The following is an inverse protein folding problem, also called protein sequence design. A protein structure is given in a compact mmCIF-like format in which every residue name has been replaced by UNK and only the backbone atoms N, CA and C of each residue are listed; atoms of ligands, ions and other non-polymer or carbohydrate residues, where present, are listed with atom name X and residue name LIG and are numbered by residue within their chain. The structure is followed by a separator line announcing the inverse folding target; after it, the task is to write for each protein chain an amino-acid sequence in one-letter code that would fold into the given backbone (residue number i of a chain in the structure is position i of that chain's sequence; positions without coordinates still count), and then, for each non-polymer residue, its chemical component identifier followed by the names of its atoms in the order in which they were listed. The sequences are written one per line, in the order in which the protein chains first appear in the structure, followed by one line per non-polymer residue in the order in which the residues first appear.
data_IF_989126706477
#
_entry.id   IF_989126706477
#
_cell.length_a   1.000
_cell.length_b   1.000
_cell.length_c   1.000
_cell.angle_alpha   90.00
_cell.angle_beta   90.00
_cell.angle_gamma   90.00
#
_symmetry.space_group_name_H-M   'P 1'
#
loop_
_entity.id
_entity.type
_entity.pdbx_description
1 polymer ?
#
# COMPACT_ATOMS: atom_id res chain seq x y z
N UNK A 1 5.33 10.59 -15.07
CA UNK A 1 5.39 9.26 -15.38
C UNK A 1 4.37 8.37 -14.10
N UNK A 2 3.57 7.90 -13.64
CA UNK A 2 2.98 7.19 -12.76
C UNK A 2 4.34 5.67 -12.48
N UNK A 3 5.18 5.60 -11.35
CA UNK A 3 6.17 5.16 -10.68
C UNK A 3 5.71 3.86 -10.05
N UNK A 4 4.30 3.98 -9.72
CA UNK A 4 3.32 2.64 -9.29
C UNK A 4 1.79 2.27 -9.64
N UNK A 5 1.47 1.23 -9.36
CA UNK A 5 0.36 1.43 -9.38
C UNK A 5 -0.65 1.83 -8.27
N UNK A 6 -2.10 2.91 -8.10
CA UNK A 6 -2.35 3.31 -7.20
C UNK A 6 -2.60 2.29 -6.39
N UNK A 7 -2.67 2.52 -4.60
CA UNK A 7 -2.82 1.89 -3.66
C UNK A 7 -4.34 1.85 -3.00
N UNK A 8 -5.52 0.97 -2.67
CA UNK A 8 -6.25 1.60 -2.09
C UNK A 8 -5.91 2.29 -0.73
N UNK A 9 -6.97 3.77 -0.36
CA UNK A 9 -6.14 4.37 1.08
C UNK A 9 -6.34 3.52 2.42
N UNK A 10 -7.24 2.48 2.09
CA UNK A 10 -7.29 1.29 3.46
C UNK A 10 -6.18 0.87 3.43
N UNK A 11 -5.59 0.40 3.08
CA UNK A 11 -4.61 -0.44 3.22
C UNK A 11 -3.11 0.21 4.07
N UNK A 12 -3.01 1.06 4.89
CA UNK A 12 -2.83 1.99 5.68
C UNK A 12 -3.28 2.84 6.78
N UNK A 13 -3.02 2.62 8.01
CA UNK A 13 -3.92 3.59 8.95
C UNK A 13 -3.39 5.76 8.83
N UNK A 14 -4.02 6.48 9.03
CA UNK A 14 -3.64 7.44 8.98
C UNK A 14 -2.24 8.16 9.44
N UNK A 15 -2.13 8.08 10.42
CA UNK A 15 -0.75 8.55 10.48
C UNK A 15 0.54 7.61 9.48
N UNK A 16 0.73 6.86 9.11
CA UNK A 16 1.19 6.10 7.66
C UNK A 16 1.32 7.30 6.46
N UNK A 17 -0.11 7.71 5.84
CA UNK A 17 -0.34 8.67 4.79
C UNK A 17 -0.01 9.89 5.45
N UNK A 18 -0.07 10.64 6.33
CA UNK A 18 0.50 11.68 6.86
C UNK A 18 2.10 11.87 6.47
N UNK A 19 2.91 10.90 7.47
CA UNK A 19 4.18 11.12 7.15
C UNK A 19 4.56 10.64 5.62
N UNK A 20 3.93 10.30 4.99
CA UNK A 20 4.43 9.97 3.50
C UNK A 20 4.17 11.29 2.91
N UNK A 21 3.03 11.76 3.25
CA UNK A 21 2.41 13.14 2.53
C UNK A 21 3.20 14.10 2.60
N UNK A 22 3.87 14.01 3.64
CA UNK A 22 4.39 15.14 4.43
C UNK A 22 6.16 15.06 3.95
N UNK A 23 6.66 13.87 3.28
CA UNK A 23 8.10 13.84 2.84
C UNK A 23 8.00 12.90 1.40
N UNK A 24 7.14 13.39 0.72
CA UNK A 24 7.10 13.15 -0.87
C UNK A 24 8.95 13.66 -1.42
N UNK A 25 9.51 14.19 -0.93
CA UNK A 25 10.71 14.62 -1.47
C UNK A 25 11.85 13.60 -1.34
N UNK A 26 11.19 12.51 -0.51
CA UNK A 26 12.12 11.29 -0.67
C UNK A 26 11.24 10.10 -0.14
N UNK A 27 10.40 10.12 -1.27
CA UNK A 27 9.84 9.25 -1.20
C UNK A 27 10.19 7.30 -2.45
N UNK A 28 10.52 6.75 -0.95
CA UNK A 28 11.84 5.88 -1.83
C UNK A 28 12.57 6.11 -2.66
N UNK A 29 13.64 6.50 -2.16
CA UNK A 29 15.04 6.83 -3.39
C UNK A 29 14.02 7.92 -4.34
N UNK A 30 13.38 8.32 -4.72
CA UNK A 30 12.59 9.06 -5.67
C UNK A 30 12.22 10.18 -5.28
N UNK A 31 11.76 11.19 -5.50
CA UNK A 31 10.95 12.43 -5.72
C UNK A 31 9.53 12.94 -6.09
N UNK A 32 8.62 12.68 -5.64
CA UNK A 32 7.36 12.49 -5.63
C UNK A 32 6.75 13.65 -5.29
N UNK A 33 7.26 14.76 -4.95
CA UNK A 33 6.62 16.46 -4.75
C UNK A 33 5.59 16.94 -5.82
N UNK A 34 5.18 17.22 -5.02
CA UNK A 34 3.61 18.00 -5.86
C UNK A 34 3.71 19.48 -5.48
N UNK A 35 2.80 20.52 -5.65
CA UNK A 35 2.26 21.39 -5.76
C UNK A 35 1.79 21.26 -4.11
N UNK A 36 1.48 22.54 -3.62
CA UNK A 36 0.73 22.33 -2.31
C UNK A 36 -0.21 22.44 -2.42
N UNK A 37 -1.17 22.64 -3.01
CA UNK A 37 -3.00 22.35 -3.18
C UNK A 37 -2.95 20.93 -3.64
N UNK A 38 -2.46 20.62 -4.44
CA UNK A 38 -2.93 19.16 -4.68
C UNK A 38 -2.23 17.96 -3.87
N UNK A 39 -1.00 18.54 -2.78
CA UNK A 39 0.01 17.72 -1.89
C UNK A 39 -1.51 17.39 -1.01
N UNK A 40 -1.73 18.47 -0.53
CA UNK A 40 -3.10 18.96 0.50
C UNK A 40 -4.27 17.92 0.24
N UNK A 41 -4.95 18.32 -0.87
CA UNK A 41 -5.81 17.94 -1.38
C UNK A 41 -5.96 16.03 -1.61
N UNK A 42 -4.72 15.36 -1.69
CA UNK A 42 -4.37 14.23 -2.05
C UNK A 42 -4.38 13.84 -0.57
N UNK A 43 -3.43 14.70 0.37
CA UNK A 43 -3.40 13.68 1.87
C UNK A 43 -4.68 13.88 2.74
N UNK A 44 -5.25 14.60 2.42
CA UNK A 44 -6.53 14.90 3.04
C UNK A 44 -7.54 13.32 2.45
N UNK A 45 -8.04 13.31 1.34
CA UNK A 45 -7.92 12.09 0.93
C UNK A 45 -7.83 10.79 1.28
N UNK A 46 -6.73 10.76 1.35
CA UNK A 46 -5.70 9.42 1.60
C UNK A 46 -6.26 9.19 3.56
N UNK A 47 -6.31 10.50 4.19
CA UNK A 47 -6.63 10.25 5.32
C UNK A 47 -7.79 9.89 5.91
N UNK A 48 -9.16 10.47 4.66
CA UNK A 48 -10.40 10.02 4.90
C UNK A 48 -10.59 9.02 5.35
N UNK A 49 -10.04 8.25 3.89
CA UNK A 49 -10.53 6.96 3.18
C UNK A 49 -9.62 5.61 4.28
N UNK A 50 -8.19 6.28 5.02
CA UNK A 50 -7.54 5.31 5.56
C UNK A 50 -8.06 3.98 6.24
N UNK A 51 -7.33 2.97 6.25
CA UNK A 51 -7.56 1.70 7.11
C UNK A 51 -8.85 2.23 8.18
N UNK A 52 -8.35 3.03 9.37
CA UNK A 52 -9.51 3.26 9.96
C UNK A 52 -11.12 3.79 9.48
N UNK A 53 -11.07 3.97 8.52
CA UNK A 53 -12.57 4.63 8.68
C UNK A 53 -12.94 2.92 7.51
N UNK A 54 -12.72 2.37 7.37
CA UNK A 54 -13.00 0.61 6.29
C UNK A 54 -13.32 -0.25 7.27
N UNK A 55 -14.18 -1.20 6.65
CA UNK A 55 -14.93 -2.07 7.05
C UNK A 55 -14.55 -3.60 6.51
N UNK A 56 -13.43 -3.55 5.69
CA UNK A 56 -12.67 -4.40 4.39
C UNK A 56 -11.81 -5.35 5.84
N UNK A 57 -12.25 -6.70 5.52
CA UNK A 57 -11.19 -7.50 5.76
C UNK A 57 -9.66 -7.14 5.94
N UNK A 58 -9.07 -6.37 4.96
CA UNK A 58 -7.89 -6.25 4.76
C UNK A 58 -7.21 -5.32 5.76
N UNK A 59 -8.61 -4.17 6.20
CA UNK A 59 -7.86 -2.73 6.93
C UNK A 59 -8.10 -2.92 8.10
N UNK A 60 -8.98 -3.77 8.77
CA UNK A 60 -9.35 -4.54 9.82
C UNK A 60 -8.01 -5.30 10.58
N UNK A 61 -7.60 -5.97 9.37
CA UNK A 61 -6.42 -6.68 10.00
C UNK A 61 -5.03 -6.38 10.08
N UNK A 62 -4.75 -5.11 8.94
CA UNK A 62 -3.88 -4.34 9.05
C UNK A 62 -3.54 -3.91 10.04
N UNK A 63 -4.57 -2.94 10.70
CA UNK A 63 -4.55 -2.32 11.77
C UNK A 63 -4.58 -2.86 13.27
N UNK A 64 -4.82 -3.92 13.02
CA UNK A 64 -5.05 -5.43 13.90
C UNK A 64 -3.37 -5.57 14.60
N UNK A 65 -2.43 -5.50 13.70
CA UNK A 65 -1.24 -5.59 13.37
C UNK A 65 -0.51 -5.16 13.51
N UNK A 66 -0.31 -3.78 13.53
CA UNK A 66 0.50 -2.71 13.61
C UNK A 66 1.18 -2.65 15.02
N UNK A 67 2.25 -2.41 15.37
CA UNK A 67 2.83 -1.59 16.57
C UNK A 67 2.64 -0.58 16.72
N UNK A 68 1.56 0.04 17.95
CA UNK A 68 1.75 1.12 18.26
C UNK A 68 2.19 2.33 17.58
N UNK A 69 3.66 2.12 18.28
CA UNK A 69 4.91 3.22 18.30
C UNK A 69 5.59 3.63 16.90
N UNK A 70 5.07 1.97 16.20
CA UNK A 70 5.92 2.01 14.89
C UNK A 70 4.69 2.66 13.63
N UNK A 71 4.95 3.69 12.73
CA UNK A 71 5.05 4.23 11.70
C UNK A 71 5.14 3.20 10.76
N UNK A 72 4.42 2.85 9.38
CA UNK A 72 4.83 2.09 8.22
C UNK A 72 4.69 2.40 6.83
N UNK A 73 5.29 2.96 6.53
CA UNK A 73 5.40 3.91 5.31
C UNK A 73 5.30 2.94 3.96
N UNK A 74 5.60 1.42 3.88
CA UNK A 74 4.62 0.84 3.08
C UNK A 74 3.91 -0.64 3.63
N UNK A 75 2.83 -0.64 2.60
CA UNK A 75 2.16 -1.25 3.27
C UNK A 75 2.56 -3.17 2.84
N UNK A 76 3.45 -3.27 2.22
CA UNK A 76 4.56 -4.22 2.26
C UNK A 76 5.20 -4.92 3.27
N UNK A 77 5.43 -3.45 4.06
CA UNK A 77 6.45 -3.67 5.71
C UNK A 77 5.27 -4.26 6.61
N UNK A 78 4.12 -4.05 6.31
CA UNK A 78 3.12 -3.88 7.87
C UNK A 78 3.23 -5.45 8.28
N UNK A 79 2.58 -6.18 9.59
CA UNK A 79 3.06 -7.29 9.85
C UNK A 79 1.85 -8.17 9.38
N UNK A 80 0.62 -7.88 8.94
CA UNK A 80 -0.58 -8.81 8.27
C UNK A 80 0.37 -8.70 6.97
N UNK A 81 0.44 -7.87 6.16
CA UNK A 81 1.25 -7.94 4.73
C UNK A 81 1.77 -9.30 4.35
N UNK A 82 2.88 -8.92 5.25
CA UNK A 82 4.21 -10.14 6.00
C UNK A 82 3.72 -11.51 5.72
N UNK A 83 2.97 -11.75 6.86
CA UNK A 83 2.05 -12.93 6.94
C UNK A 83 1.24 -13.49 5.89
N UNK A 84 0.33 -12.35 5.31
CA UNK A 84 -0.46 -12.66 4.64
C UNK A 84 0.30 -13.07 3.27
N UNK A 85 1.71 -12.80 2.94
CA UNK A 85 2.41 -13.45 1.82
C UNK A 85 3.51 -14.77 2.15
N UNK A 86 3.57 -14.26 3.04
CA UNK A 86 4.79 -15.69 3.65
C UNK A 86 5.15 -16.87 2.93
N UNK A 87 4.03 -17.25 2.55
CA UNK A 87 4.48 -18.81 1.55
C UNK A 87 4.46 -18.30 0.01
N UNK A 88 4.44 -17.41 -0.52
CA UNK A 88 5.23 -16.61 -1.46
C UNK A 88 6.57 -17.12 -1.51
N UNK A 89 7.31 -17.83 -2.62
CA UNK A 89 8.75 -17.58 -2.52
C UNK A 89 9.42 -16.81 -3.02
N UNK A 90 10.52 -16.01 -2.41
CA UNK A 90 11.34 -14.87 -2.36
C UNK A 90 11.70 -14.79 -3.90
N UNK A 91 11.65 -15.73 -4.54
CA UNK A 91 12.39 -16.02 -6.43
C UNK A 91 10.93 -15.48 -7.38
N UNK A 92 9.88 -15.76 -6.91
CA UNK A 92 8.56 -15.55 -7.57
C UNK A 92 9.10 -13.60 -7.78
N UNK A 93 8.63 -12.97 -6.71
CA UNK A 93 8.75 -11.58 -6.69
C UNK A 93 10.03 -10.90 -7.25
N UNK A 94 10.92 -11.68 -7.46
CA UNK A 94 12.63 -11.34 -8.45
C UNK A 94 12.12 -11.59 -9.63
N UNK A 95 10.86 -12.25 -10.41
CA UNK A 95 10.85 -12.42 -11.35
C UNK A 95 10.23 -11.14 -12.55
N UNK A 96 10.87 -11.13 -13.31
CA UNK A 96 11.01 -10.04 -14.07
C UNK A 96 9.28 -9.40 -14.32
N UNK A 97 8.36 -9.98 -14.76
CA UNK A 97 6.56 -9.63 -15.07
C UNK A 97 6.52 -8.63 -12.98
N UNK A 98 6.98 -8.96 -12.22
CA UNK A 98 6.62 -8.92 -10.84
C UNK A 98 7.65 -7.68 -9.97
N UNK A 99 8.78 -8.03 -10.36
CA UNK A 99 9.96 -7.14 -10.11
C UNK A 99 10.11 -7.01 -8.44
N UNK A 100 9.37 -6.52 -7.83
CA UNK A 100 9.08 -6.40 -6.69
C UNK A 100 7.96 -6.55 -6.31
N UNK A 101 7.76 -6.61 -4.58
CA UNK A 101 6.72 -6.83 -3.52
C UNK A 101 5.28 -5.86 -3.99
N UNK A 102 5.81 -4.68 -4.20
CA UNK A 102 4.65 -3.36 -4.37
C UNK A 102 4.44 -3.38 -5.59
N UNK A 103 4.70 -4.19 -6.71
CA UNK A 103 3.99 -4.56 -7.83
C UNK A 103 2.57 -5.11 -7.54
N UNK A 104 1.89 -4.51 -6.81
CA UNK A 104 0.88 -5.38 -6.29
C UNK A 104 0.01 -6.02 -7.47
N UNK A 105 -0.67 -5.03 -8.66
CA UNK A 105 -0.97 -5.50 -9.69
C UNK A 105 -1.07 -6.29 -10.77
N UNK A 106 0.69 -6.68 -10.04
CA UNK A 106 1.21 -8.40 -11.10
C UNK A 106 0.38 -8.95 -10.77
N UNK A 107 -0.30 -9.29 -9.67
CA UNK A 107 -0.77 -10.46 -9.29
C UNK A 107 -2.14 -10.34 -8.80
N UNK A 108 -2.86 -9.05 -8.35
CA UNK A 108 -4.31 -8.66 -7.50
C UNK A 108 -4.85 -7.65 -9.27
N UNK A 109 -5.21 -7.95 -10.22
CA UNK A 109 -5.37 -7.24 -11.57
C UNK A 109 -6.43 -6.29 -11.08
N UNK A 110 -6.94 -6.55 -10.25
CA UNK A 110 -8.34 -4.96 -9.82
C UNK A 110 -7.68 -4.32 -8.43
N UNK A 111 -6.92 -4.43 -7.89
CA UNK A 111 -6.14 -3.77 -7.03
C UNK A 111 -6.82 -1.91 -6.57
N UNK A 112 -6.84 -1.86 -8.15
CA UNK A 112 -7.13 0.00 -7.80
C UNK A 112 -8.78 -0.10 -7.24
N UNK A 113 -9.39 -1.10 -8.03
CA UNK A 113 -11.19 -1.16 -7.16
C UNK A 113 -11.02 -1.58 -5.99
N UNK A 114 -10.18 -1.88 -4.86
CA UNK A 114 -9.83 -2.10 -4.09
C UNK A 114 -9.92 -4.00 -3.51
N UNK A 115 -10.05 -4.63 -4.79
CA UNK A 115 -10.05 -5.90 -5.04
C UNK A 115 -9.19 -7.04 -4.56
N UNK A 116 -8.62 -7.90 -3.47
CA UNK A 116 -7.92 -8.33 -3.44
C UNK A 116 -8.11 -9.58 -3.18
N UNK A 117 -8.84 -10.75 -3.64
CA UNK A 117 -9.59 -11.94 -2.85
C UNK A 117 -8.44 -12.23 -3.71
N UNK A 118 -8.24 -14.01 -3.21
CA UNK A 118 -6.81 -15.06 -3.65
C UNK A 118 -7.32 -15.51 -4.83
N UNK A 119 -9.23 -15.58 -5.20
CA UNK A 119 -9.72 -16.15 -6.14
C UNK A 119 -9.38 -15.16 -7.71
N UNK A 120 -9.30 -14.18 -7.50
CA UNK A 120 -9.10 -12.80 -8.32
C UNK A 120 -7.60 -12.67 -8.96
N UNK A 121 -6.89 -13.67 -8.30
CA UNK A 121 -5.28 -13.60 -8.55
C UNK A 121 -5.00 -14.29 -9.60
N UNK A 122 -4.28 -13.36 -10.35
CA UNK A 122 -4.11 -14.03 -12.22
C UNK A 122 -3.09 -15.03 -11.87
N UNK A 123 -3.06 -16.09 -12.93
CA UNK A 123 -2.41 -17.08 -12.61
C UNK A 123 -0.77 -16.40 -13.44
N UNK A 124 0.26 -16.63 -12.77
CA UNK A 124 1.52 -16.59 -13.46
C UNK A 124 2.04 -17.48 -13.78
#
# INVERSE_FOLDING_TARGET
MSCHTLFPPFLLPQKSWVSMMDTLENHFGDDASLDEKTTESIKAFLVQNSAESSTKESALRILASLEKEKTYLAITETPFWKNRHKKIDKAVFAQKEIGKPSNCKACHANIENGLLNNRDIKRL
#
